data_IF_157331174539
#
_entry.id   IF_157331174539
#
_cell.length_a   1.000
_cell.length_b   1.000
_cell.length_c   1.000
_cell.angle_alpha   90.00
_cell.angle_beta   90.00
_cell.angle_gamma   90.00
#
_symmetry.space_group_name_H-M   'P 1'
#
loop_
_entity.id
_entity.type
_entity.pdbx_description
1 polymer ?
#
# COMPACT_ATOMS: atom_id res chain seq x y z
N UNK A 1 2.87 4.48 1.58
CA UNK A 1 1.31 3.88 1.75
C UNK A 1 0.92 4.58 3.33
N UNK A 2 -0.09 4.80 3.84
CA UNK A 2 -0.62 4.79 5.03
C UNK A 2 -1.66 3.44 4.84
N UNK A 3 -1.93 2.55 5.98
CA UNK A 3 -2.28 1.53 6.25
C UNK A 3 -3.16 2.03 7.42
N UNK A 4 -5.01 1.39 7.43
CA UNK A 4 -5.63 1.16 8.99
C UNK A 4 -6.59 0.34 8.62
N UNK A 5 -6.90 -0.10 9.81
CA UNK A 5 -7.72 -1.41 10.24
C UNK A 5 -8.87 -1.14 10.60
N UNK A 6 -9.96 -0.95 10.89
CA UNK A 6 -11.22 -0.77 11.17
C UNK A 6 -11.81 -1.72 11.46
N UNK A 7 -12.61 -1.79 12.73
CA UNK A 7 -13.67 -2.84 12.39
C UNK A 7 -14.96 -2.41 13.02
N UNK A 8 -16.16 -2.45 11.81
CA UNK A 8 -16.87 -1.69 11.48
C UNK A 8 -18.17 -3.15 11.77
N UNK A 9 -19.15 -2.69 12.72
CA UNK A 9 -20.29 -3.51 12.82
C UNK A 9 -21.37 -2.81 11.93
N UNK A 10 -22.04 -3.87 10.71
CA UNK A 10 -23.12 -3.16 9.56
C UNK A 10 -24.26 -3.53 10.15
N UNK A 11 -24.93 -3.07 9.35
CA UNK A 11 -26.72 -2.59 9.40
C UNK A 11 -27.40 -4.55 9.45
N UNK A 12 -26.07 -5.11 8.87
CA UNK A 12 -26.60 -6.87 8.94
C UNK A 12 -26.33 -7.27 9.92
N UNK A 13 -26.19 -6.85 11.00
CA UNK A 13 -25.54 -7.06 11.92
C UNK A 13 -24.07 -7.92 13.00
N UNK A 14 -23.30 -7.97 11.30
CA UNK A 14 -22.25 -8.71 11.41
C UNK A 14 -20.94 -7.48 11.64
N UNK A 15 -19.94 -8.26 11.99
CA UNK A 15 -18.88 -7.01 12.27
C UNK A 15 -17.54 -7.41 11.21
N UNK A 16 -17.70 -6.23 10.58
CA UNK A 16 -16.53 -6.68 9.22
C UNK A 16 -14.99 -6.19 9.64
N UNK A 17 -14.03 -6.67 9.62
CA UNK A 17 -13.08 -5.79 9.07
C UNK A 17 -12.47 -5.11 8.05
N UNK A 18 -12.28 -3.73 8.32
CA UNK A 18 -12.11 -3.27 6.64
C UNK A 18 -10.80 -2.87 6.94
N UNK A 19 -9.81 -3.21 5.68
CA UNK A 19 -8.31 -2.77 5.96
C UNK A 19 -7.97 -1.93 4.95
N UNK A 20 -7.93 -0.44 4.93
CA UNK A 20 -7.80 1.06 4.25
C UNK A 20 -6.36 0.96 3.62
N UNK A 21 -6.07 1.10 2.80
CA UNK A 21 -4.61 1.88 2.33
C UNK A 21 -5.05 2.74 1.58
N UNK A 22 -4.54 4.01 1.80
CA UNK A 22 -3.91 5.15 1.89
C UNK A 22 -3.58 5.75 0.67
N UNK A 23 -3.50 6.08 -0.51
CA UNK A 23 -2.29 6.46 -1.39
C UNK A 23 -2.68 7.98 -2.04
N UNK A 24 -1.16 8.26 -2.46
CA UNK A 24 -1.31 9.00 -3.07
C UNK A 24 -1.95 9.93 -4.32
N UNK A 25 -2.60 11.07 -4.31
CA UNK A 25 -3.62 10.92 -5.64
C UNK A 25 -2.20 11.44 -7.05
N UNK A 26 -1.28 11.99 -6.68
CA UNK A 26 -0.31 12.54 -7.72
C UNK A 26 -0.17 11.58 -8.98
N UNK A 27 0.15 12.38 -9.73
CA UNK A 27 1.20 11.44 -10.71
C UNK A 27 2.19 10.59 -10.73
N UNK A 28 2.98 11.43 -9.99
CA UNK A 28 4.13 11.48 -10.01
C UNK A 28 4.75 9.52 -8.88
N UNK A 29 3.58 9.26 -8.21
CA UNK A 29 3.17 7.83 -7.39
C UNK A 29 2.73 6.98 -7.92
N UNK A 30 2.22 7.24 -8.92
CA UNK A 30 1.44 5.94 -10.15
C UNK A 30 1.75 4.34 -9.55
N UNK A 31 2.99 4.66 -9.24
CA UNK A 31 3.78 3.09 -9.00
C UNK A 31 3.90 2.90 -7.54
N UNK A 32 3.42 3.77 -6.75
CA UNK A 32 3.19 3.60 -5.18
C UNK A 32 1.56 2.79 -4.88
N UNK A 33 0.58 4.20 -5.62
CA UNK A 33 -0.89 3.79 -6.03
C UNK A 33 -1.06 2.53 -6.44
N UNK A 34 -0.17 1.70 -7.47
CA UNK A 34 -0.23 0.46 -8.59
C UNK A 34 0.50 -0.53 -7.12
N UNK A 35 1.11 -0.62 -6.73
CA UNK A 35 1.56 -1.46 -5.36
C UNK A 35 0.38 -1.29 -4.25
N UNK A 36 -0.28 -0.64 -3.84
CA UNK A 36 -1.41 -0.82 -2.99
C UNK A 36 -2.31 -0.91 -3.70
N UNK A 37 -2.91 -0.87 -4.93
CA UNK A 37 -4.37 -1.31 -5.58
C UNK A 37 -4.12 -2.56 -6.03
N UNK A 38 -2.96 -3.70 -6.29
CA UNK A 38 -2.77 -4.73 -5.93
C UNK A 38 -2.65 -6.02 -4.62
N UNK A 39 -2.62 -5.03 -3.66
CA UNK A 39 -2.92 -5.62 -2.50
C UNK A 39 -4.82 -5.27 -2.05
N UNK A 40 -5.70 -4.52 -2.92
CA UNK A 40 -6.98 -4.39 -2.25
C UNK A 40 -7.81 -5.27 -3.36
N UNK A 41 -9.29 -5.24 -3.11
CA UNK A 41 -9.77 -6.14 -3.79
C UNK A 41 -10.88 -5.27 -4.05
N UNK A 42 -10.42 -4.21 -3.84
CA UNK A 42 -11.94 -2.69 -4.20
C UNK A 42 -11.01 -1.56 -3.98
N UNK A 43 -11.22 -0.42 -4.73
CA UNK A 43 -10.86 0.71 -4.66
C UNK A 43 -11.95 2.05 -4.11
N UNK A 44 -11.80 2.85 -3.62
CA UNK A 44 -12.57 4.26 -3.57
C UNK A 44 -12.58 5.12 -4.20
N UNK A 45 -13.14 5.46 -5.64
CA UNK A 45 -12.75 6.60 -6.50
C UNK A 45 -13.71 7.98 -5.54
N UNK A 46 -12.79 8.47 -4.50
CA UNK A 46 -13.27 9.74 -3.83
C UNK A 46 -13.52 11.14 -4.61
N UNK A 47 -13.88 11.24 -5.16
CA UNK A 47 -14.04 12.74 -6.22
C UNK A 47 -14.49 13.67 -4.83
N UNK A 48 -13.92 15.32 -5.12
CA UNK A 48 -14.42 16.18 -4.49
C UNK A 48 -15.64 16.78 -5.27
N UNK A 49 -17.03 16.90 -5.02
CA UNK A 49 -18.15 17.39 -5.12
C UNK A 49 -18.15 18.46 -5.28
N UNK A 50 -17.10 19.54 -5.19
CA UNK A 50 -17.15 20.81 -5.76
C UNK A 50 -16.40 20.92 -7.20
N UNK A 51 -15.24 20.20 -7.10
CA UNK A 51 -14.05 20.15 -8.06
C UNK A 51 -14.28 19.43 -9.33
N UNK A 52 -15.00 17.99 -9.11
CA UNK A 52 -15.11 17.18 -10.00
C UNK A 52 -13.88 16.48 -10.16
N UNK A 53 -14.27 15.87 -11.69
CA UNK A 53 -12.73 15.02 -11.99
C UNK A 53 -11.84 15.34 -12.10
N UNK A 54 -10.56 14.72 -11.57
CA UNK A 54 -9.42 15.88 -11.60
C UNK A 54 -8.50 14.60 -12.77
N UNK A 55 -7.52 14.72 -13.34
CA UNK A 55 -6.58 13.60 -14.61
C UNK A 55 -6.14 13.13 -13.69
N UNK A 56 -5.88 13.16 -12.45
CA UNK A 56 -4.81 12.39 -11.98
C UNK A 56 -5.91 11.18 -11.14
N UNK A 57 -7.00 11.78 -10.80
CA UNK A 57 -8.17 11.14 -10.23
C UNK A 57 -8.58 9.67 -11.51
N UNK A 58 -8.66 10.13 -12.53
CA UNK A 58 -8.66 9.80 -13.49
C UNK A 58 -7.98 8.75 -13.99
N UNK A 59 -6.81 8.54 -13.69
CA UNK A 59 -5.42 7.76 -14.26
C UNK A 59 -5.29 6.59 -13.12
N UNK A 60 -5.53 6.85 -11.99
CA UNK A 60 -5.59 5.97 -10.76
C UNK A 60 -6.90 5.22 -10.84
N UNK A 61 -7.81 5.49 -11.40
CA UNK A 61 -9.01 4.52 -11.80
C UNK A 61 -8.82 3.79 -12.57
N UNK A 62 -8.53 4.35 -13.63
CA UNK A 62 -8.44 3.36 -14.79
C UNK A 62 -6.88 2.47 -14.49
N UNK A 63 -6.30 2.45 -13.40
CA UNK A 63 -5.13 1.21 -13.23
C UNK A 63 -6.02 0.82 -12.08
N UNK A 64 -7.04 1.05 -11.53
CA UNK A 64 -7.81 -0.02 -10.59
C UNK A 64 -8.13 -1.40 -11.51
N UNK A 65 -9.47 -0.42 -12.25
CA UNK A 65 -10.24 -1.50 -13.66
C UNK A 65 -9.22 -2.29 -14.44
N UNK A 66 -8.15 -1.68 -14.23
CA UNK A 66 -6.98 -2.69 -15.71
C UNK A 66 -6.74 -3.67 -14.74
N UNK A 67 -6.97 -3.66 -13.24
CA UNK A 67 -6.09 -4.59 -11.90
C UNK A 67 -7.49 -5.64 -11.82
N UNK A 68 -8.97 -5.21 -12.51
CA UNK A 68 -10.22 -6.16 -12.26
C UNK A 68 -10.69 -5.78 -10.94
N UNK A 69 -10.46 -4.92 -10.14
CA UNK A 69 -10.79 -4.15 -8.56
C UNK A 69 -11.98 -3.42 -8.63
N UNK A 70 -12.90 -3.91 -8.16
CA UNK A 70 -14.19 -3.51 -7.57
C UNK A 70 -14.17 -1.84 -7.63
N UNK A 71 -14.48 -0.96 -8.15
CA UNK A 71 -14.58 0.50 -7.97
C UNK A 71 -15.85 1.41 -7.60
N UNK A 72 -15.81 1.71 -6.34
CA UNK A 72 -16.52 2.20 -5.64
C UNK A 72 -16.70 3.89 -5.82
N UNK A 73 -17.23 4.13 -6.21
CA UNK A 73 -17.22 6.29 -6.43
C UNK A 73 -18.10 6.56 -5.09
N UNK A 74 -17.64 7.82 -4.71
CA UNK A 74 -17.72 8.82 -3.35
C UNK A 74 -17.38 9.87 -4.01
N UNK A 75 -18.84 10.45 -3.58
CA UNK A 75 -18.89 11.98 -3.41
C UNK A 75 -18.92 13.05 -1.93
N UNK A 76 -17.40 13.61 -2.00
CA UNK A 76 -16.74 13.73 -0.85
C UNK A 76 -16.92 15.75 -0.94
N UNK A 77 -16.61 16.11 0.04
CA UNK A 77 -16.84 17.49 0.87
C UNK A 77 -18.45 17.87 0.07
N UNK A 78 -19.54 17.45 0.40
CA UNK A 78 -20.75 18.14 0.32
C UNK A 78 -21.10 19.09 0.57
N UNK A 79 -20.72 19.41 1.99
CA UNK A 79 -20.21 20.35 3.03
C UNK A 79 -19.95 22.20 2.58
N UNK A 80 -19.87 22.01 1.27
CA UNK A 80 -19.35 22.58 0.33
C UNK A 80 -19.80 23.35 -0.37
N UNK A 81 -19.96 25.10 -0.30
CA UNK A 81 -20.84 25.70 -0.94
C UNK A 81 -21.08 25.82 -2.16
N UNK A 82 -19.86 25.03 -2.82
CA UNK A 82 -19.69 25.17 -4.14
C UNK A 82 -20.06 23.18 -4.70
N UNK A 83 -20.43 22.88 -4.23
CA UNK A 83 -20.81 21.34 -3.84
C UNK A 83 -21.86 21.10 -4.79
N UNK A 84 -21.93 20.66 -5.89
CA UNK A 84 -22.59 20.00 -6.77
C UNK A 84 -22.75 18.28 -6.87
N UNK A 85 -23.03 17.61 -6.80
CA UNK A 85 -22.97 16.13 -6.14
C UNK A 85 -23.57 15.67 -7.62
N UNK A 86 -24.77 16.15 -8.44
CA UNK A 86 -25.29 15.54 -9.33
C UNK A 86 -24.30 15.86 -10.51
N UNK A 87 -24.01 17.06 -10.64
CA UNK A 87 -22.89 17.22 -11.48
C UNK A 87 -21.91 16.28 -12.21
N UNK A 88 -21.40 16.27 -10.74
CA UNK A 88 -20.15 15.51 -10.61
C UNK A 88 -20.53 14.13 -10.89
N UNK A 89 -21.27 13.46 -10.45
CA UNK A 89 -22.24 12.39 -10.65
C UNK A 89 -21.67 12.05 -12.07
N UNK A 90 -22.79 13.11 -13.03
CA UNK A 90 -22.62 13.06 -14.63
C UNK A 90 -20.78 12.73 -14.92
N UNK A 91 -20.08 13.61 -14.46
CA UNK A 91 -19.19 13.71 -14.67
C UNK A 91 -18.45 12.83 -15.00
N UNK A 92 -18.37 11.44 -13.52
CA UNK A 92 -17.86 10.30 -13.23
C UNK A 92 -18.17 9.33 -14.36
N UNK A 93 -19.59 9.45 -14.95
CA UNK A 93 -20.38 8.67 -16.28
C UNK A 93 -19.76 8.61 -17.57
N UNK A 94 -19.74 10.26 -17.98
CA UNK A 94 -19.54 10.71 -19.07
C UNK A 94 -17.72 10.33 -19.30
N UNK A 95 -16.79 10.17 -18.27
CA UNK A 95 -15.29 10.46 -18.41
C UNK A 95 -15.21 9.05 -18.39
N UNK A 96 -15.33 8.80 -16.92
CA UNK A 96 -14.42 7.02 -16.40
C UNK A 96 -15.27 5.63 -16.88
N UNK A 97 -16.50 6.17 -16.93
CA UNK A 97 -18.07 5.04 -17.60
C UNK A 97 -18.38 3.94 -16.47
N UNK A 98 -18.32 4.41 -15.20
CA UNK A 98 -18.62 4.01 -14.25
C UNK A 98 -19.96 4.40 -13.80
N UNK A 99 -21.27 3.53 -13.50
CA UNK A 99 -22.18 4.23 -12.25
C UNK A 99 -21.99 5.16 -11.45
N UNK A 100 -22.47 6.50 -11.30
CA UNK A 100 -22.34 7.49 -10.44
C UNK A 100 -23.35 8.13 -9.63
N UNK A 101 -24.50 7.38 -9.86
CA UNK A 101 -25.70 8.87 -10.09
C UNK A 101 -26.11 7.80 -8.91
N UNK A 102 -26.11 7.08 -8.32
CA UNK A 102 -26.07 6.39 -6.85
C UNK A 102 -24.81 6.59 -5.94
N UNK A 103 -24.05 7.19 -6.26
CA UNK A 103 -22.61 7.65 -5.64
C UNK A 103 -22.86 7.76 -4.51
N UNK A 104 -22.64 7.69 -3.07
CA UNK A 104 -22.46 7.87 -1.85
C UNK A 104 -21.71 9.88 -1.59
N UNK A 105 -22.65 10.23 -1.05
CA UNK A 105 -22.42 11.60 -0.75
C UNK A 105 -21.85 11.68 0.64
N UNK A 106 -20.91 11.78 0.68
CA UNK A 106 -20.66 12.25 2.10
C UNK A 106 -19.24 13.32 2.42
N UNK A 107 -19.33 13.73 4.01
CA UNK A 107 -18.39 14.82 4.08
C UNK A 107 -17.43 14.46 5.21
N UNK A 108 -16.22 13.73 4.87
CA UNK A 108 -15.05 13.40 6.27
C UNK A 108 -14.94 14.10 6.68
N UNK A 109 -15.34 15.77 6.88
CA UNK A 109 -14.88 16.91 7.86
C UNK A 109 -16.28 16.76 8.74
N UNK A 110 -17.24 16.47 8.13
CA UNK A 110 -18.62 16.85 9.18
C UNK A 110 -18.91 15.28 9.51
N UNK A 111 -18.44 14.26 8.93
CA UNK A 111 -18.96 12.70 9.30
C UNK A 111 -20.38 12.70 8.54
N UNK A 112 -20.32 12.97 7.72
CA UNK A 112 -22.32 13.17 7.12
C UNK A 112 -21.92 12.02 6.11
N UNK A 113 -22.77 11.21 5.79
CA UNK A 113 -22.67 9.54 4.69
C UNK A 113 -21.57 9.14 5.01
N UNK A 114 -21.13 8.78 5.99
CA UNK A 114 -19.85 8.41 5.99
C UNK A 114 -19.87 6.65 6.68
N UNK A 115 -20.94 6.78 7.43
CA UNK A 115 -21.75 4.88 7.71
C UNK A 115 -21.90 4.54 6.25
N UNK A 116 -22.54 5.36 5.15
CA UNK A 116 -22.80 4.91 4.03
C UNK A 116 -22.27 4.65 3.06
N UNK A 117 -20.83 5.47 3.64
CA UNK A 117 -19.84 4.66 2.93
C UNK A 117 -19.11 3.59 3.18
N UNK A 118 -19.25 3.27 5.10
CA UNK A 118 -18.71 1.78 4.59
C UNK A 118 -19.64 0.83 5.06
N UNK A 119 -21.05 0.73 4.66
CA UNK A 119 -21.98 0.08 4.34
C UNK A 119 -22.34 -0.05 2.89
N UNK A 120 -21.38 0.83 1.92
CA UNK A 120 -21.21 0.56 0.59
C UNK A 120 -20.33 -0.44 0.41
N UNK A 121 -18.78 -0.01 1.22
CA UNK A 121 -17.95 -1.12 1.19
C UNK A 121 -18.02 -2.76 1.67
N UNK A 122 -19.24 -2.88 2.50
CA UNK A 122 -19.72 -4.10 2.59
C UNK A 122 -20.53 -3.90 1.81
N UNK A 123 -21.33 -3.76 0.99
CA UNK A 123 -21.70 -4.62 -0.17
C UNK A 123 -21.47 -4.37 -1.63
N UNK A 124 -20.57 -3.81 -1.72
CA UNK A 124 -19.87 -4.16 -2.99
C UNK A 124 -18.75 -4.48 -3.31
N UNK A 125 -17.75 -4.16 -2.08
CA UNK A 125 -16.15 -4.61 -2.52
C UNK A 125 -16.50 -6.38 -1.92
N UNK A 126 -15.67 -7.27 -2.41
CA UNK A 126 -15.79 -8.58 -2.53
C UNK A 126 -14.76 -8.80 -1.14
N UNK A 127 -15.11 -9.94 -0.57
CA UNK A 127 -14.47 -10.24 0.47
C UNK A 127 -13.08 -11.19 0.18
N UNK A 128 -11.79 -10.75 0.53
CA UNK A 128 -10.68 -11.46 0.09
C UNK A 128 -9.99 -12.71 -0.02
N UNK A 129 -9.84 -13.23 -0.97
CA UNK A 129 -9.71 -14.65 -1.20
C UNK A 129 -8.61 -15.31 -0.60
N UNK A 130 -8.25 -16.51 -0.41
CA UNK A 130 -7.23 -16.96 0.26
C UNK A 130 -7.67 -18.26 1.25
N UNK A 131 -6.68 -19.29 1.44
CA UNK A 131 -6.88 -20.82 1.92
C UNK A 131 -6.32 -20.43 3.34
N UNK A 132 -6.84 -20.67 4.48
CA UNK A 132 -5.82 -20.06 5.54
C UNK A 132 -5.38 -20.98 6.34
N UNK A 133 -5.51 -22.40 5.53
CA UNK A 133 -4.97 -23.90 5.80
C UNK A 133 -3.77 -24.41 4.78
N UNK A 134 -3.48 -23.06 3.62
CA UNK A 134 -2.37 -23.07 2.51
C UNK A 134 -1.03 -22.94 3.33
N UNK A 135 -0.16 -23.30 2.67
CA UNK A 135 0.95 -22.64 3.32
C UNK A 135 1.24 -20.90 3.08
N UNK A 136 1.85 -20.47 3.82
CA UNK A 136 1.88 -18.83 4.37
C UNK A 136 2.28 -18.45 2.13
N UNK A 137 1.82 -17.24 2.15
CA UNK A 137 1.77 -16.92 1.37
C UNK A 137 1.35 -15.19 1.38
N UNK A 138 2.74 -14.42 2.16
CA UNK A 138 2.12 -13.07 2.11
C UNK A 138 2.94 -12.31 1.58
N UNK A 139 2.32 -11.11 0.53
CA UNK A 139 2.87 -10.16 -0.17
C UNK A 139 3.76 -9.07 0.15
N UNK A 140 5.06 -8.50 0.34
CA UNK A 140 5.24 -7.24 1.04
C UNK A 140 4.85 -6.41 -0.07
N UNK A 141 4.43 -5.10 0.51
CA UNK A 141 3.30 -4.10 -0.03
C UNK A 141 4.14 -3.25 -0.05
N UNK A 142 4.73 -2.54 1.17
CA UNK A 142 5.73 -1.35 1.12
C UNK A 142 6.73 -2.04 2.77
N UNK A 143 8.03 -1.36 2.56
CA UNK A 143 9.04 -1.52 3.41
C UNK A 143 9.73 -0.35 4.21
N UNK A 144 9.89 0.17 5.36
CA UNK A 144 10.65 1.48 5.72
C UNK A 144 11.73 1.11 7.17
N UNK A 145 12.79 2.28 7.11
CA UNK A 145 13.48 1.67 7.98
C UNK A 145 13.15 2.56 9.57
N UNK A 146 12.89 1.86 10.62
CA UNK A 146 12.41 2.11 11.88
C UNK A 146 14.15 2.37 12.87
N UNK A 147 13.98 3.55 12.61
CA UNK A 147 15.55 3.14 14.05
C UNK A 147 15.75 2.06 15.50
N UNK A 148 14.76 1.67 15.69
CA UNK A 148 14.78 0.89 16.91
C UNK A 148 14.08 -0.94 16.62
N UNK A 149 13.48 -0.54 15.03
CA UNK A 149 13.33 -1.76 14.85
C UNK A 149 13.88 -2.30 13.81
N UNK A 150 14.41 -2.14 13.07
CA UNK A 150 15.05 -2.19 11.95
C UNK A 150 14.35 -2.11 10.34
N UNK A 151 14.21 -2.96 9.43
CA UNK A 151 13.34 -3.17 8.78
C UNK A 151 11.97 -3.65 9.25
N UNK A 152 10.81 -2.53 8.98
CA UNK A 152 9.57 -3.14 9.10
C UNK A 152 9.34 -3.23 8.11
N UNK A 153 8.27 -4.50 7.12
CA UNK A 153 7.70 -4.38 6.27
C UNK A 153 5.94 -4.89 6.47
N UNK A 154 5.30 -3.47 4.97
CA UNK A 154 3.80 -3.88 5.34
C UNK A 154 3.31 -5.25 4.52
N UNK A 155 2.72 -5.81 4.94
CA UNK A 155 2.43 -6.98 4.28
C UNK A 155 0.83 -7.50 4.42
N UNK A 156 0.32 -8.51 3.02
CA UNK A 156 -0.38 -8.64 2.68
C UNK A 156 -0.61 -10.35 2.85
N UNK A 157 -1.20 -10.52 3.90
CA UNK A 157 -1.42 -12.22 3.80
C UNK A 157 -3.00 -12.90 2.79
N UNK A 158 -2.18 -13.63 1.98
CA UNK A 158 -2.70 -13.59 0.59
C UNK A 158 -3.16 -15.34 0.76
N UNK A 159 -1.98 -16.24 1.29
CA UNK A 159 -2.80 -17.88 2.24
C UNK A 159 -2.13 -17.67 3.05
N UNK A 160 -2.43 -18.78 4.21
CA UNK A 160 -1.88 -19.31 5.39
C UNK A 160 -2.12 -18.35 6.07
N UNK A 161 -1.77 -18.36 7.54
CA UNK A 161 -1.57 -17.38 8.84
C UNK A 161 -0.16 -16.93 9.13
N UNK A 162 0.31 -16.06 9.51
CA UNK A 162 1.58 -15.61 9.71
C UNK A 162 1.32 -15.51 11.62
N UNK A 163 2.24 -15.94 12.60
CA UNK A 163 2.30 -15.56 13.85
C UNK A 163 3.39 -14.74 14.69
N UNK A 164 3.61 -14.41 15.27
CA UNK A 164 4.92 -14.25 15.85
C UNK A 164 5.37 -15.20 16.68
N UNK A 165 6.52 -15.08 16.44
CA UNK A 165 7.57 -16.28 16.46
C UNK A 165 8.12 -17.39 15.55
N UNK A 166 7.61 -17.16 14.23
CA UNK A 166 7.36 -17.92 13.02
C UNK A 166 8.81 -18.09 12.32
N UNK A 167 9.06 -19.09 12.16
CA UNK A 167 10.49 -18.86 11.12
C UNK A 167 10.25 -18.32 9.51
N UNK A 168 10.58 -17.21 8.93
CA UNK A 168 10.02 -17.32 7.52
C UNK A 168 10.99 -17.29 6.66
N UNK A 169 10.55 -17.50 5.72
CA UNK A 169 11.58 -16.90 4.42
C UNK A 169 10.98 -16.18 3.78
N UNK A 170 12.22 -15.21 2.86
CA UNK A 170 12.05 -14.87 1.35
C UNK A 170 11.89 -15.35 0.42
N UNK A 171 11.33 -15.25 -0.56
CA UNK A 171 11.43 -16.35 -1.54
C UNK A 171 12.15 -15.77 -2.50
N UNK A 172 12.47 -14.77 -2.87
CA UNK A 172 13.70 -14.64 -4.11
C UNK A 172 14.84 -14.70 -3.59
N UNK A 173 15.15 -14.30 -2.35
CA UNK A 173 16.91 -14.06 -1.83
C UNK A 173 17.28 -15.91 -0.94
N UNK A 174 15.94 -16.24 -0.30
CA UNK A 174 16.19 -17.27 -0.23
C UNK A 174 16.45 -17.12 1.34
N UNK A 175 16.71 -16.07 2.12
CA UNK A 175 17.19 -15.79 3.44
C UNK A 175 16.22 -16.32 4.21
N UNK A 176 16.04 -16.44 5.71
CA UNK A 176 15.16 -17.09 6.55
C UNK A 176 15.24 -16.20 7.90
N UNK A 177 14.04 -15.72 8.38
CA UNK A 177 14.00 -14.55 9.34
C UNK A 177 13.12 -15.05 10.69
N UNK A 178 13.50 -14.68 11.88
CA UNK A 178 12.53 -15.17 12.52
C UNK A 178 11.21 -13.55 13.04
N UNK A 179 9.82 -13.95 12.96
CA UNK A 179 9.24 -12.60 13.18
C UNK A 179 8.97 -12.41 14.42
N UNK A 180 9.48 -11.09 14.97
CA UNK A 180 9.53 -11.06 16.20
C UNK A 180 8.76 -10.24 16.69
N UNK A 181 8.11 -9.19 16.13
CA UNK A 181 6.41 -8.13 16.26
C UNK A 181 5.90 -8.53 15.14
N UNK A 182 4.44 -8.44 14.87
CA UNK A 182 3.71 -7.85 14.13
C UNK A 182 2.57 -7.33 14.78
N UNK A 183 1.53 -6.66 13.76
CA UNK A 183 0.54 -6.23 14.22
C UNK A 183 -0.28 -5.23 12.78
N UNK A 184 -1.48 -4.74 13.74
CA UNK A 184 -2.23 -3.66 12.85
C UNK A 184 -1.54 -2.19 12.64
N UNK A 185 -2.51 -1.34 11.85
CA UNK A 185 -2.65 0.14 12.26
C UNK A 185 -3.89 0.19 12.63
N UNK A 186 -4.39 1.41 13.87
CA UNK A 186 -5.34 1.37 13.98
C UNK A 186 -5.95 2.97 14.58
N UNK A 187 -5.49 4.00 13.83
CA UNK A 187 -4.19 4.37 13.40
C UNK A 187 -2.93 3.70 13.70
N UNK A 188 -2.64 4.40 15.12
CA UNK A 188 -1.96 4.24 15.68
C UNK A 188 -1.56 2.21 15.52
N UNK A 189 0.00 2.24 15.33
CA UNK A 189 0.89 0.94 15.71
C UNK A 189 0.12 -0.01 16.81
N UNK A 190 -0.31 -0.98 16.47
CA UNK A 190 -0.80 -1.90 17.91
C UNK A 190 -0.56 -3.31 17.45
N UNK A 191 0.43 -3.82 18.24
CA UNK A 191 0.89 -5.65 18.22
C UNK A 191 -0.35 -6.45 18.09
N UNK A 192 -0.17 -7.63 17.38
CA UNK A 192 -0.72 -8.59 17.48
C UNK A 192 -0.01 -9.83 17.89
N UNK A 193 -0.38 -11.07 17.71
CA UNK A 193 0.08 -12.02 17.89
C UNK A 193 -0.08 -13.12 16.38
N UNK A 194 -1.18 -12.51 15.35
CA UNK A 194 -1.22 -13.36 14.17
C UNK A 194 -1.84 -12.24 13.66
N UNK A 195 -1.39 -12.70 12.07
CA UNK A 195 -2.30 -11.95 10.74
C UNK A 195 -3.02 -13.13 10.11
N UNK A 196 -4.05 -13.01 9.74
CA UNK A 196 -5.00 -13.70 9.14
C UNK A 196 -4.87 -13.77 7.74
N UNK A 197 -5.48 -15.03 6.76
CA UNK A 197 -5.65 -14.65 5.75
C UNK A 197 -6.84 -13.82 5.36
N UNK A 198 -6.04 -12.83 4.20
CA UNK A 198 -6.33 -11.66 4.16
C UNK A 198 -6.39 -10.23 4.60
N UNK A 199 -5.88 -10.45 6.03
CA UNK A 199 -4.98 -8.94 6.50
C UNK A 199 -3.94 -8.23 5.97
N UNK A 200 -4.10 -7.23 6.01
CA UNK A 200 -2.72 -6.38 6.01
C UNK A 200 -2.35 -5.94 7.29
N UNK A 201 -0.54 -5.93 7.22
CA UNK A 201 -0.12 -5.46 8.73
C UNK A 201 1.35 -5.33 8.50
N UNK A 202 1.68 -4.83 9.52
CA UNK A 202 3.50 -4.67 9.84
C UNK A 202 3.88 -6.06 10.16
N UNK A 203 5.28 -6.06 9.54
CA UNK A 203 6.11 -7.42 10.71
C UNK A 203 7.22 -6.75 10.70
N UNK A 204 7.99 -7.07 11.77
CA UNK A 204 9.16 -7.47 12.23
C UNK A 204 10.28 -7.99 12.44
N UNK A 205 10.88 -8.48 11.49
CA UNK A 205 11.55 -9.60 11.51
C UNK A 205 13.09 -9.67 11.48
N UNK A 206 13.51 -8.45 12.41
CA UNK A 206 15.03 -8.43 12.53
C UNK A 206 16.06 -8.18 11.38
N UNK A 207 15.25 -7.90 10.52
CA UNK A 207 16.27 -7.68 8.93
C UNK A 207 17.04 -6.53 9.04
N UNK A 208 18.62 -6.68 9.30
CA UNK A 208 19.77 -5.96 9.28
C UNK A 208 20.21 -5.62 8.34
N UNK A 209 19.85 -6.28 6.62
CA UNK A 209 20.24 -5.95 5.33
C UNK A 209 18.93 -5.50 4.88
N UNK A 210 19.23 -4.23 4.05
CA UNK A 210 18.33 -3.17 3.40
C UNK A 210 17.59 -3.98 2.29
N UNK A 211 18.52 -4.66 1.52
CA UNK A 211 17.83 -5.70 0.52
C UNK A 211 17.84 -7.07 0.96
N UNK A 212 17.67 -7.32 2.35
CA UNK A 212 17.02 -8.75 2.58
C UNK A 212 15.67 -9.12 2.17
N UNK A 213 14.68 -7.99 2.12
CA UNK A 213 13.20 -8.35 2.26
C UNK A 213 12.40 -6.98 1.54
N UNK A 214 12.81 -7.29 -0.22
CA UNK A 214 12.42 -6.46 -0.90
C UNK A 214 11.12 -5.82 -0.97
N UNK A 215 10.38 -5.01 -1.10
CA UNK A 215 8.92 -4.61 -1.69
C UNK A 215 8.51 -5.51 -3.26
N UNK A 216 7.20 -6.04 -2.86
CA UNK A 216 7.06 -7.16 -3.87
C UNK A 216 7.24 -8.28 -4.15
N UNK A 217 8.01 -8.87 -3.11
CA UNK A 217 8.68 -10.35 -2.51
C UNK A 217 7.66 -11.23 -1.72
N UNK A 218 7.79 -12.25 -2.04
CA UNK A 218 6.73 -12.93 -0.94
C UNK A 218 7.68 -13.74 -0.04
N UNK A 219 6.42 -13.86 1.47
CA UNK A 219 7.34 -14.41 2.88
C UNK A 219 6.48 -15.43 2.84
N UNK A 220 7.18 -17.16 2.74
CA UNK A 220 6.44 -17.72 3.10
C UNK A 220 7.56 -18.84 4.72
N UNK A 221 6.53 -19.74 5.15
CA UNK A 221 6.93 -20.52 6.10
C UNK A 221 8.67 -20.91 5.53
N UNK A 222 9.47 -21.15 6.42
CA UNK A 222 10.90 -22.05 5.71
C UNK A 222 10.32 -23.50 6.03
N UNK A 223 9.47 -24.11 7.16
CA UNK A 223 9.63 -25.58 7.44
C UNK A 223 8.37 -26.02 6.19
N UNK A 224 7.52 -25.29 5.88
CA UNK A 224 6.52 -25.73 4.65
C UNK A 224 6.47 -23.85 3.82
N UNK A 225 7.22 -24.60 3.43
CA UNK A 225 6.79 -23.17 2.09
C UNK A 225 6.35 -23.41 0.71
N UNK A 226 5.37 -22.50 0.53
CA UNK A 226 4.29 -22.46 -0.62
C UNK A 226 5.30 -22.70 -1.77
N UNK A 227 4.93 -23.13 -3.08
CA UNK A 227 5.54 -23.56 -4.36
C UNK A 227 5.94 -22.79 -4.85
N UNK A 228 4.74 -21.53 -5.33
CA UNK A 228 4.94 -19.99 -6.02
C UNK A 228 4.84 -19.39 -5.38
N UNK A 229 5.62 -18.35 -5.82
CA UNK A 229 5.83 -16.70 -5.10
C UNK A 229 4.15 -15.97 -5.82
N UNK A 230 4.28 -15.16 -4.95
CA UNK A 230 3.37 -13.74 -5.42
C UNK A 230 3.63 -13.35 -6.41
N UNK A 231 2.34 -12.59 -7.56
CA UNK A 231 2.76 -11.82 -8.89
C UNK A 231 3.60 -10.70 -7.79
N UNK A 232 4.76 -10.15 -7.90
CA UNK A 232 4.99 -9.43 -7.64
C UNK A 232 4.89 -7.95 -8.58
N UNK A 233 5.65 -6.39 -7.61
CA UNK A 233 5.43 -5.36 -8.65
C UNK A 233 6.05 -5.53 -9.58
N UNK A 234 5.74 -4.40 -11.19
CA UNK A 234 6.61 -4.33 -12.73
C UNK A 234 7.52 -3.46 -11.98
N UNK A 235 9.19 -3.76 -12.07
CA UNK A 235 10.09 -2.63 -12.45
C UNK A 235 9.82 -1.48 -13.13
N UNK A 236 10.03 -0.50 -12.34
CA UNK A 236 9.84 0.59 -13.22
C UNK A 236 11.20 1.11 -13.53
N UNK A 237 11.52 1.36 -14.68
CA UNK A 237 12.40 1.83 -15.64
C UNK A 237 13.12 3.67 -15.22
N UNK A 238 14.05 3.73 -14.36
CA UNK A 238 14.04 5.14 -14.24
C UNK A 238 14.10 6.42 -15.45
N UNK A 239 13.75 7.25 -15.23
CA UNK A 239 13.67 8.36 -16.28
C UNK A 239 14.19 9.69 -16.52
N UNK A 240 14.61 10.22 -14.80
CA UNK A 240 15.44 10.67 -14.76
C UNK A 240 16.76 10.01 -13.82
N UNK A 241 17.83 11.06 -14.28
CA UNK A 241 19.09 11.10 -13.77
C UNK A 241 19.78 11.96 -12.97
N UNK A 242 20.06 12.11 -11.76
CA UNK A 242 20.78 13.29 -11.37
C UNK A 242 22.29 12.55 -10.38
N UNK A 243 23.13 13.48 -10.96
CA UNK A 243 24.53 13.36 -9.65
C UNK A 243 24.53 13.84 -8.06
N UNK A 244 24.28 12.92 -7.30
CA UNK A 244 23.84 13.95 -5.94
C UNK A 244 25.29 13.61 -5.55
N UNK A 245 26.10 14.58 -4.51
CA UNK A 245 27.01 14.99 -4.26
C UNK A 245 27.28 15.64 -2.65
N UNK A 246 27.81 14.56 -2.06
CA UNK A 246 27.67 15.41 -0.42
C UNK A 246 28.85 16.80 -0.37
N UNK A 247 28.19 17.37 0.62
CA UNK A 247 29.12 18.61 0.82
C UNK A 247 30.38 18.33 1.11
N UNK A 248 30.62 17.47 2.14
CA UNK A 248 31.73 16.85 2.15
C UNK A 248 31.75 15.58 2.02
N UNK A 249 33.28 15.31 1.29
CA UNK A 249 33.60 13.65 1.36
C UNK A 249 32.99 13.26 2.63
N UNK A 250 33.51 13.41 3.86
CA UNK A 250 33.31 12.62 5.38
C UNK A 250 31.65 12.51 5.77
N UNK A 251 30.49 13.15 4.95
CA UNK A 251 29.38 12.65 4.87
C UNK A 251 29.31 11.50 3.90
N UNK A 252 30.15 11.37 3.13
CA UNK A 252 29.53 10.16 2.05
C UNK A 252 29.27 8.58 2.78
N UNK A 253 29.66 8.60 3.55
CA UNK A 253 28.88 7.28 4.06
C UNK A 253 27.66 7.32 5.01
N UNK A 254 27.53 8.75 5.79
CA UNK A 254 26.14 8.54 6.42
C UNK A 254 25.00 8.69 5.22
N UNK A 255 25.77 9.92 4.28
CA UNK A 255 24.98 9.88 2.94
C UNK A 255 24.19 8.37 2.12
N UNK A 256 25.16 7.88 1.98
CA UNK A 256 24.93 6.36 1.43
C UNK A 256 24.18 5.64 2.07
N UNK A 257 24.14 5.65 3.17
CA UNK A 257 23.81 4.98 4.34
C UNK A 257 21.96 5.37 4.41
N UNK A 258 21.62 6.67 3.99
CA UNK A 258 20.30 7.32 4.15
C UNK A 258 19.68 6.99 2.65
N UNK A 259 20.40 6.76 1.57
CA UNK A 259 19.53 6.86 0.82
C UNK A 259 19.36 5.03 0.47
N UNK A 260 20.36 4.43 1.23
CA UNK A 260 19.81 2.84 1.35
C UNK A 260 18.75 2.76 2.18
N UNK A 261 18.58 3.62 2.98
CA UNK A 261 16.98 3.53 3.76
C UNK A 261 16.12 4.04 3.21
N UNK A 262 16.23 5.01 2.36
CA UNK A 262 15.11 5.91 1.20
C UNK A 262 15.07 4.84 0.13
N UNK A 263 15.56 4.04 -0.51
CA UNK A 263 15.46 2.81 -1.38
C UNK A 263 14.84 1.67 -0.92
N UNK A 264 14.14 1.57 0.08
CA UNK A 264 13.41 0.46 1.01
C UNK A 264 11.68 1.18 1.06
N UNK A 265 11.70 2.64 1.18
CA UNK A 265 10.59 3.45 1.22
C UNK A 265 9.62 3.66 -0.32
N UNK A 266 10.52 3.78 -0.93
CA UNK A 266 11.28 3.75 -2.49
C UNK A 266 11.47 3.22 -4.02
N UNK A 267 10.80 2.04 -4.03
CA UNK A 267 11.44 0.99 -5.15
C UNK A 267 11.18 1.50 -6.26
N UNK A 268 10.90 2.63 -6.87
CA UNK A 268 11.75 3.23 -7.83
C UNK A 268 12.95 4.39 -7.67
N UNK A 269 13.50 3.80 -6.88
CA UNK A 269 14.66 4.76 -6.52
C UNK A 269 15.70 3.60 -6.49
N UNK A 270 16.73 3.74 -7.44
CA UNK A 270 17.72 3.02 -8.35
C UNK A 270 18.96 4.35 -8.19
N UNK A 271 20.49 3.65 -7.34
CA UNK A 271 21.32 4.65 -7.26
C UNK A 271 22.75 3.80 -7.29
N UNK A 272 23.93 4.07 -7.72
CA UNK A 272 24.65 3.55 -8.13
C UNK A 272 26.06 4.66 -7.45
N UNK A 273 27.38 4.10 -7.12
CA UNK A 273 28.37 4.73 -6.93
C UNK A 273 29.28 5.35 -8.31
N UNK A 274 29.19 6.52 -7.85
CA UNK A 274 30.32 7.15 -9.01
C UNK A 274 31.28 7.91 -8.07
N UNK A 275 32.51 7.85 -9.56
CA UNK A 275 33.69 8.51 -9.09
C UNK A 275 33.60 9.79 -10.01
N UNK A 276 33.94 10.74 -9.43
CA UNK A 276 34.09 11.91 -10.50
C UNK A 276 35.42 12.60 -9.96
N UNK A 277 36.31 12.45 -11.12
CA UNK A 277 37.86 13.45 -10.75
C UNK A 277 37.60 14.50 -10.74
N UNK A 278 36.40 15.33 -10.77
CA UNK A 278 36.38 16.61 -10.17
C UNK A 278 35.67 17.01 -8.80
N UNK A 279 34.53 16.54 -8.81
CA UNK A 279 34.31 16.60 -7.54
C UNK A 279 34.15 15.11 -6.54
N UNK A 280 34.88 14.08 -6.84
CA UNK A 280 35.06 13.13 -5.86
C UNK A 280 33.80 11.85 -5.93
N UNK A 281 33.79 11.34 -4.70
CA UNK A 281 32.43 10.16 -4.93
C UNK A 281 30.89 10.81 -4.57
N UNK A 282 30.26 10.35 -5.37
CA UNK A 282 29.05 10.41 -5.88
C UNK A 282 28.14 9.22 -5.72
N UNK A 283 26.49 9.60 -6.03
CA UNK A 283 26.00 8.45 -6.11
C UNK A 283 24.74 9.10 -7.06
N UNK A 284 24.76 8.68 -8.45
CA UNK A 284 23.27 8.54 -9.32
C UNK A 284 22.70 7.63 -9.80
#
# INVERSE_FOLDING_TARGET
AQSVTLNYQAKDGETYQLNFIDTPGHVDFSYEVSRSLAACEGALLVVDAGQGVEAQTLANCYTAIEMDLEVVPILNKIDLPAADPERVAEEIEDIVGIDAMEAVRCSAKTGVGIEDVLEEIVAKIPAPEGDPDAPLQALIIDSWFDNYLGVVSLVRIKNGVLRKGDKIKVMSTGQAYNVDRLGIFTPKQVDTTVLNTGEVGWVVCAIKDILGAPVGDTLTHQHNPASHVLPGFKKVKPQVYAGLFPVSSDDYEAFRDALGKLSLNDASLFYEPENSTALGLSLI
#
